data_IF_961778450471
#
_entry.id   IF_961778450471
#
_cell.length_a   1.000
_cell.length_b   1.000
_cell.length_c   1.000
_cell.angle_alpha   90.00
_cell.angle_beta   90.00
_cell.angle_gamma   90.00
#
_symmetry.space_group_name_H-M   'P 1'
#
loop_
_entity.id
_entity.type
_entity.pdbx_description
1 polymer ?
#
# COMPACT_ATOMS: atom_id res chain seq x y z
N UNK A 1 17.42 7.01 0.17
CA UNK A 1 17.61 5.01 -0.30
C UNK A 1 15.68 4.87 0.16
N UNK A 2 15.28 4.30 -1.03
CA UNK A 2 14.07 3.49 -0.96
C UNK A 2 13.87 2.60 0.15
N UNK A 3 12.83 2.29 0.63
CA UNK A 3 12.29 1.26 1.39
C UNK A 3 11.00 1.17 1.78
N UNK A 4 10.48 -0.23 1.54
CA UNK A 4 8.84 -1.07 1.87
C UNK A 4 8.35 -0.43 3.03
N UNK A 5 7.75 0.50 2.86
CA UNK A 5 7.05 1.04 4.15
C UNK A 5 5.72 0.52 4.37
N UNK A 6 5.18 0.07 3.24
CA UNK A 6 3.53 -0.28 3.79
C UNK A 6 3.29 -1.60 2.80
N UNK A 7 1.94 -2.21 3.56
CA UNK A 7 1.10 -3.23 2.66
C UNK A 7 -0.37 -3.43 2.44
N UNK A 8 -0.39 -3.77 1.70
CA UNK A 8 -2.23 -3.65 1.09
C UNK A 8 -2.61 -4.97 0.98
N UNK A 9 -3.66 -5.75 1.95
CA UNK A 9 -4.18 -7.02 1.65
C UNK A 9 -5.54 -6.68 0.74
N UNK A 10 -5.88 -6.99 -0.43
CA UNK A 10 -7.14 -6.98 -0.42
C UNK A 10 -8.04 -7.65 -0.33
N UNK A 11 -9.19 -7.54 0.05
CA UNK A 11 -10.31 -8.20 0.50
C UNK A 11 -11.81 -7.89 -0.18
N UNK A 12 -12.92 -8.70 -0.34
CA UNK A 12 -14.26 -8.95 -1.15
C UNK A 12 -14.54 -8.14 0.14
N UNK A 13 -14.55 -8.35 1.46
CA UNK A 13 -15.55 -8.06 2.65
C UNK A 13 -13.90 -7.51 3.32
N UNK A 14 -13.66 -5.92 3.38
CA UNK A 14 -12.43 -5.84 4.37
C UNK A 14 -13.25 -5.92 5.85
N UNK A 15 -14.59 -5.50 6.15
CA UNK A 15 -14.99 -6.14 7.69
C UNK A 15 -14.60 -7.29 8.45
N UNK A 16 -14.66 -8.24 7.05
CA UNK A 16 -14.61 -9.96 8.10
C UNK A 16 -13.10 -10.50 7.52
N UNK A 17 -12.50 -9.73 6.70
CA UNK A 17 -10.99 -9.89 6.62
C UNK A 17 -10.21 -9.12 8.36
N UNK A 18 -10.73 -7.58 8.29
CA UNK A 18 -10.50 -7.11 9.68
C UNK A 18 -10.67 -8.09 10.67
N UNK A 19 -11.78 -8.67 11.38
CA UNK A 19 -11.92 -9.67 12.49
C UNK A 19 -11.63 -10.54 12.38
N UNK A 20 -11.45 -11.30 10.97
CA UNK A 20 -10.00 -12.65 10.97
C UNK A 20 -9.00 -12.31 11.55
N UNK A 21 -8.26 -11.13 10.63
CA UNK A 21 -6.43 -10.74 11.29
C UNK A 21 -6.68 -10.58 12.73
N UNK A 22 -7.61 -9.57 13.13
CA UNK A 22 -7.75 -9.12 15.04
C UNK A 22 -7.85 -10.55 15.37
N UNK A 23 -8.82 -11.21 15.35
CA UNK A 23 -8.96 -12.73 16.03
C UNK A 23 -7.70 -13.79 15.93
N UNK A 24 -7.04 -13.74 15.01
CA UNK A 24 -5.84 -14.85 14.74
C UNK A 24 -4.91 -14.14 15.10
N UNK A 25 -4.36 -13.15 14.65
CA UNK A 25 -3.31 -12.41 14.95
C UNK A 25 -3.21 -11.21 16.04
N UNK A 26 -4.18 -10.84 16.08
CA UNK A 26 -4.41 -9.86 17.69
C UNK A 26 -4.23 -8.56 16.65
N UNK A 27 -3.88 -8.68 15.52
CA UNK A 27 -3.95 -6.95 14.82
C UNK A 27 -5.15 -6.05 15.19
N UNK A 28 -4.86 -4.84 15.56
CA UNK A 28 -6.05 -3.50 15.75
C UNK A 28 -5.61 -2.72 14.35
N UNK A 29 -7.26 -2.32 13.83
CA UNK A 29 -7.31 -1.57 12.64
C UNK A 29 -7.86 -0.37 13.31
N UNK A 30 -7.78 0.38 12.13
CA UNK A 30 -7.87 2.27 12.28
C UNK A 30 -8.81 2.64 11.08
N UNK A 31 -9.82 2.77 10.96
CA UNK A 31 -10.70 3.00 9.47
C UNK A 31 -9.72 4.26 8.99
N UNK A 32 -9.63 4.58 7.93
CA UNK A 32 -9.23 5.89 7.21
C UNK A 32 -9.87 6.45 6.02
N UNK A 33 -10.37 7.38 6.24
CA UNK A 33 -11.41 8.39 6.45
C UNK A 33 -12.95 7.40 6.52
N UNK A 34 -13.90 8.87 6.64
CA UNK A 34 -15.20 8.08 6.62
C UNK A 34 -16.17 7.64 5.94
N UNK A 35 -15.53 7.57 4.54
CA UNK A 35 -16.50 6.72 3.43
C UNK A 35 -15.43 5.60 2.76
N UNK A 36 -14.13 5.15 2.90
CA UNK A 36 -13.11 4.67 2.60
C UNK A 36 -13.58 3.30 3.44
N UNK A 37 -12.99 2.33 2.53
CA UNK A 37 -13.26 0.82 2.73
C UNK A 37 -11.42 0.62 3.17
N UNK A 38 -11.07 1.19 4.12
CA UNK A 38 -9.32 1.05 3.98
C UNK A 38 -9.03 1.15 5.65
N UNK A 39 -8.52 -0.20 6.02
CA UNK A 39 -8.43 -0.21 7.64
C UNK A 39 -6.75 -0.29 7.89
N UNK A 40 -6.27 0.78 8.27
CA UNK A 40 -4.67 0.64 8.49
C UNK A 40 -4.68 -0.13 9.54
N UNK A 41 -3.53 -0.84 9.94
CA UNK A 41 -3.17 -2.28 11.06
C UNK A 41 -2.47 -1.06 11.90
N UNK A 42 -2.50 -2.06 12.55
CA UNK A 42 -1.15 -2.05 13.75
C UNK A 42 -0.91 -3.44 14.42
N UNK A 43 0.20 -3.78 13.44
CA UNK A 43 0.44 -5.00 13.20
C UNK A 43 1.59 -5.96 14.89
N UNK A 44 1.57 -5.12 15.40
CA UNK A 44 2.63 -5.18 16.58
C UNK A 44 2.60 -4.05 17.56
N UNK A 45 3.92 -4.39 17.97
CA UNK A 45 4.23 -3.22 19.33
C UNK A 45 5.25 -1.85 18.16
N UNK A 46 4.91 -0.74 18.44
CA UNK A 46 5.81 0.17 17.72
C UNK A 46 7.21 -0.02 17.50
N UNK A 47 7.25 -0.87 18.87
CA UNK A 47 9.17 -0.82 19.31
C UNK A 47 10.13 -1.74 18.60
N UNK A 48 8.96 -2.63 18.00
CA UNK A 48 9.30 -4.05 17.47
C UNK A 48 9.75 -3.55 15.72
N UNK A 49 10.55 -4.10 15.17
CA UNK A 49 10.85 -3.79 13.67
C UNK A 49 9.84 -4.68 12.81
N UNK A 50 9.16 -3.66 11.91
CA UNK A 50 7.71 -4.33 11.21
C UNK A 50 7.76 -2.90 10.41
N UNK A 51 6.35 -3.53 9.18
CA UNK A 51 6.03 -2.08 8.57
C UNK A 51 4.71 -2.37 8.40
N UNK A 52 3.91 -1.64 8.78
CA UNK A 52 2.31 -1.15 8.95
C UNK A 52 1.57 -1.74 7.59
N UNK A 53 0.25 -1.82 7.43
CA UNK A 53 -0.33 -1.93 6.13
C UNK A 53 -1.55 -1.53 6.30
N UNK A 54 -2.48 -1.97 5.10
CA UNK A 54 -4.16 -1.76 5.59
C UNK A 54 -4.61 -3.31 4.73
N UNK A 55 -5.71 -3.68 5.25
CA UNK A 55 -6.78 -4.00 4.22
C UNK A 55 -7.40 -3.10 3.83
N UNK A 56 -8.11 -2.96 2.52
CA UNK A 56 -8.56 -3.05 1.53
C UNK A 56 -9.33 -3.73 0.68
N UNK A 57 -10.59 -2.83 0.48
CA UNK A 57 -12.00 -3.62 -0.72
C UNK A 57 -11.24 -3.76 -2.17
N UNK A 58 -11.20 -5.10 -2.20
CA UNK A 58 -10.69 -5.43 -3.74
C UNK A 58 -11.23 -4.45 -4.77
N UNK A 59 -10.42 -4.42 -6.09
CA UNK A 59 -11.31 -4.41 -7.39
C UNK A 59 -10.84 -5.31 -7.82
N UNK A 60 -11.29 -6.57 -8.27
CA UNK A 60 -11.25 -7.76 -8.24
C UNK A 60 -10.88 -9.00 -7.66
N UNK A 61 -11.25 -10.39 -7.91
CA UNK A 61 -10.89 -11.10 -6.93
C UNK A 61 -9.56 -11.71 -7.16
N UNK A 62 -9.04 -11.59 -8.01
CA UNK A 62 -7.32 -11.57 -8.27
C UNK A 62 -6.44 -10.88 -7.82
N UNK A 63 -7.02 -9.68 -7.40
CA UNK A 63 -5.83 -8.60 -7.03
C UNK A 63 -5.09 -9.33 -5.82
N UNK A 64 -3.93 -8.74 -6.23
CA UNK A 64 -2.25 -9.05 -5.27
C UNK A 64 -2.40 -8.42 -3.73
N UNK A 65 -1.70 -8.76 -3.38
CA UNK A 65 -1.32 -8.08 -1.89
C UNK A 65 0.09 -7.30 -2.62
N UNK A 66 -0.22 -6.59 -2.19
CA UNK A 66 0.86 -5.45 -2.96
C UNK A 66 1.76 -4.93 -1.29
N UNK A 67 3.03 -4.57 -2.00
CA UNK A 67 4.14 -3.69 -0.96
C UNK A 67 4.46 -2.35 -1.36
N UNK A 68 4.25 -0.79 -0.45
CA UNK A 68 4.05 0.26 -1.07
C UNK A 68 5.83 0.47 -0.56
N UNK A 69 6.73 0.90 -1.40
CA UNK A 69 8.07 1.50 -1.91
C UNK A 69 7.97 3.06 -1.80
N UNK A 70 8.30 3.40 -0.57
CA UNK A 70 8.56 4.99 -0.42
C UNK A 70 10.02 5.43 -1.05
N UNK A 71 10.01 6.81 -1.56
CA UNK A 71 10.62 7.30 -2.43
C UNK A 71 10.77 8.89 -2.04
N UNK A 72 12.07 9.01 -2.09
CA UNK A 72 12.08 10.85 -2.51
C UNK A 72 11.46 11.30 -3.38
N UNK A 73 11.62 11.06 -4.66
CA UNK A 73 11.07 11.95 -5.56
C UNK A 73 10.69 10.56 -6.92
N UNK A 74 8.85 10.93 -6.56
CA UNK A 74 7.93 9.81 -7.47
C UNK A 74 8.56 10.01 -8.81
N UNK A 75 8.04 11.32 -9.30
CA UNK A 75 8.47 11.51 -10.80
C UNK A 75 9.21 10.80 -11.59
N UNK A 76 10.79 10.96 -10.47
CA UNK A 76 11.87 10.77 -11.13
C UNK A 76 12.17 8.91 -11.00
N UNK A 77 11.45 8.85 -9.87
CA UNK A 77 11.40 7.03 -10.15
C UNK A 77 10.70 6.75 -11.30
N UNK A 78 9.06 7.28 -11.34
CA UNK A 78 8.22 6.58 -12.17
C UNK A 78 9.11 6.50 -13.89
N UNK A 79 9.95 7.64 -14.25
CA UNK A 79 10.62 7.34 -15.03
C UNK A 79 12.06 6.44 -15.06
N UNK A 80 12.44 5.74 -14.07
CA UNK A 80 13.60 5.28 -13.84
C UNK A 80 12.80 3.99 -13.91
N UNK A 81 11.62 3.02 -13.52
CA UNK A 81 10.64 2.55 -13.36
C UNK A 81 10.84 1.74 -14.98
N UNK A 82 9.46 2.74 -15.93
CA UNK A 82 10.10 2.45 -17.35
C UNK A 82 10.91 2.26 -17.97
N UNK A 83 12.11 2.94 -17.65
CA UNK A 83 13.31 3.12 -19.15
C UNK A 83 13.94 1.24 -18.41
N UNK A 84 13.65 1.03 -17.28
CA UNK A 84 13.84 0.03 -16.51
C UNK A 84 13.59 -1.08 -16.74
N UNK A 85 12.03 -0.88 -17.71
CA UNK A 85 11.12 -2.44 -18.48
C UNK A 85 10.12 -2.26 -17.21
N UNK A 86 9.77 -1.49 -16.20
CA UNK A 86 8.47 -1.56 -15.65
C UNK A 86 7.40 -1.03 -16.06
N UNK A 87 6.32 -1.41 -15.65
CA UNK A 87 5.46 -0.66 -16.28
C UNK A 87 4.48 -0.04 -15.48
N UNK A 88 3.49 1.26 -15.48
CA UNK A 88 2.71 2.07 -14.78
C UNK A 88 1.28 1.42 -14.97
N UNK A 89 0.73 0.70 -14.03
CA UNK A 89 -0.56 0.26 -14.13
C UNK A 89 -1.53 1.19 -13.58
N UNK A 90 -1.21 1.84 -12.54
CA UNK A 90 -1.91 2.65 -11.77
C UNK A 90 -1.24 4.10 -12.22
N UNK A 91 -1.89 4.87 -12.78
CA UNK A 91 -0.70 6.01 -12.47
C UNK A 91 -0.77 7.26 -11.52
N UNK A 92 0.63 8.03 -11.30
CA UNK A 92 0.14 8.53 -10.29
C UNK A 92 -1.07 9.66 -9.65
N UNK A 93 -1.30 9.12 -8.59
CA UNK A 93 -2.12 10.05 -7.51
C UNK A 93 -1.63 10.81 -6.60
N UNK A 94 -2.59 11.94 -6.39
CA UNK A 94 -2.16 12.73 -5.00
C UNK A 94 -3.68 12.20 -4.08
N UNK A 95 -2.93 11.82 -3.18
CA UNK A 95 -3.77 11.85 -1.41
C UNK A 95 -3.61 12.64 -0.55
N UNK A 96 -4.68 13.88 -0.63
CA UNK A 96 -4.06 15.10 0.27
C UNK A 96 -4.02 14.27 1.78
N UNK A 97 -3.05 15.22 1.91
CA UNK A 97 -2.34 14.90 3.98
C UNK A 97 -1.45 13.75 3.69
N UNK A 98 -1.73 13.05 2.71
CA UNK A 98 -1.02 11.19 2.57
C UNK A 98 0.49 11.81 1.92
N UNK A 99 0.26 12.31 0.75
CA UNK A 99 1.68 12.36 -0.36
C UNK A 99 1.13 12.05 -1.95
N UNK A 100 2.03 11.52 -2.61
CA UNK A 100 2.24 10.75 -4.25
C UNK A 100 1.79 9.83 -4.03
N UNK A 101 1.22 8.62 -4.89
CA UNK A 101 0.97 7.61 -5.01
C UNK A 101 1.10 6.67 -6.01
N UNK A 102 1.62 5.84 -6.55
CA UNK A 102 1.45 5.57 -8.06
C UNK A 102 1.50 3.20 -7.38
N UNK A 103 0.72 2.82 -8.62
CA UNK A 103 1.02 1.32 -8.65
C UNK A 103 1.40 0.99 -10.44
N UNK A 104 2.96 -0.13 -9.81
CA UNK A 104 3.23 -0.34 -11.23
C UNK A 104 3.74 -1.73 -11.28
N UNK A 105 4.48 -2.53 -12.09
CA UNK A 105 4.46 -3.83 -12.52
C UNK A 105 6.02 -3.70 -12.66
N UNK A 106 6.99 -4.80 -11.82
CA UNK A 106 8.20 -5.02 -12.56
C UNK A 106 8.38 -5.51 -13.60
N UNK A 107 9.97 -5.91 -14.15
CA UNK A 107 9.99 -6.99 -15.06
C UNK A 107 9.84 -8.20 -15.14
N UNK A 108 9.01 -8.69 -14.07
CA UNK A 108 8.73 -10.22 -13.71
C UNK A 108 6.75 -10.28 -13.92
N UNK A 109 6.22 -8.99 -13.85
CA UNK A 109 4.81 -8.61 -13.65
C UNK A 109 4.20 -8.67 -12.42
N UNK A 110 5.10 -8.46 -11.33
CA UNK A 110 4.83 -8.59 -10.16
C UNK A 110 4.56 -6.82 -9.58
N UNK A 111 3.21 -7.09 -9.43
CA UNK A 111 2.22 -5.14 -8.82
C UNK A 111 3.18 -4.79 -7.61
N UNK A 112 3.19 -3.98 -7.43
CA UNK A 112 4.01 -2.57 -6.11
C UNK A 112 3.81 -1.62 -6.31
N UNK A 113 3.51 -0.47 -4.83
CA UNK A 113 2.97 0.39 -4.84
C UNK A 113 4.34 1.32 -4.89
N UNK A 114 4.32 3.01 -5.73
CA UNK A 114 5.80 3.58 -4.75
C UNK A 114 4.85 4.83 -4.37
N UNK A 115 5.62 5.46 -3.60
CA UNK A 115 5.17 6.70 -2.70
C UNK A 115 5.91 7.74 -2.31
N UNK A 116 5.32 9.15 -2.70
CA UNK A 116 6.35 9.75 -1.89
C UNK A 116 5.35 10.85 -0.61
N UNK A 117 6.05 10.58 0.19
CA UNK A 117 5.08 11.08 1.48
C UNK A 117 4.80 12.46 0.96
N UNK A 118 3.79 13.70 1.80
CA UNK A 118 3.68 14.63 1.73
C UNK A 118 4.60 15.19 3.03
N UNK A 119 5.91 16.01 2.69
CA UNK A 119 6.80 16.41 3.68
C UNK A 119 6.12 17.39 4.89
N UNK A 120 6.33 16.97 5.73
CA UNK A 120 5.68 17.40 7.29
C UNK A 120 6.25 19.37 7.02
#
# INVERSE_FOLDING_TARGET
MAKVVHFEIPAEDPKRAVEFFSTVFGWKFNRWGENNDYYLTESGPKEEPGIEGAIMKWNHPDQPIVNTIQVEDIESTLKLIEENGGEIVVPLQTIPGVGKHCYFKDPSGFLHGAMEPEME
#
